data_IF_725446936291
#
_entry.id   IF_725446936291
#
_cell.length_a   1.000
_cell.length_b   1.000
_cell.length_c   1.000
_cell.angle_alpha   90.00
_cell.angle_beta   90.00
_cell.angle_gamma   90.00
#
_symmetry.space_group_name_H-M   'P 1'
#
loop_
_entity.id
_entity.type
_entity.pdbx_description
1 polymer ?
#
# COMPACT_ATOMS: atom_id res chain seq x y z
N UNK A 1 8.43 23.08 10.39
CA UNK A 1 9.10 22.24 9.61
C UNK A 1 8.38 22.26 8.28
N UNK A 2 9.00 22.47 7.30
CA UNK A 2 7.94 23.03 5.93
C UNK A 2 8.82 21.79 4.53
N UNK A 3 7.63 21.53 4.07
CA UNK A 3 8.49 20.09 2.77
C UNK A 3 9.08 20.81 2.16
N UNK A 4 10.46 20.33 2.04
CA UNK A 4 11.46 20.71 0.79
C UNK A 4 10.61 20.61 -0.21
N UNK A 5 11.46 21.85 -1.29
CA UNK A 5 10.78 21.86 -2.88
C UNK A 5 11.12 21.09 -3.43
N UNK A 6 9.36 20.52 -4.10
CA UNK A 6 8.96 19.45 -5.24
C UNK A 6 8.95 18.44 -5.28
N UNK A 7 8.05 17.70 -4.27
CA UNK A 7 7.38 16.59 -4.06
C UNK A 7 5.86 17.11 -3.91
N UNK A 8 5.15 17.24 -5.37
CA UNK A 8 3.66 17.80 -5.21
C UNK A 8 2.94 16.15 -4.33
N UNK A 9 1.81 16.39 -3.22
CA UNK A 9 1.09 15.40 -3.23
C UNK A 9 0.59 14.51 -3.93
N UNK A 10 0.87 12.72 -3.73
CA UNK A 10 0.59 12.38 -4.88
C UNK A 10 -0.77 11.58 -4.07
N UNK A 11 -2.02 12.29 -5.05
CA UNK A 11 -3.76 11.39 -4.88
C UNK A 11 -3.64 10.19 -5.11
N UNK A 12 -3.64 9.13 -3.63
CA UNK A 12 -4.29 7.83 -3.97
C UNK A 12 -5.39 7.71 -3.33
N UNK A 13 -6.01 6.10 -3.45
CA UNK A 13 -7.03 5.43 -2.51
C UNK A 13 -6.39 4.64 -1.13
N UNK A 14 -7.27 4.70 -0.15
CA UNK A 14 -6.42 3.75 1.06
C UNK A 14 -7.50 2.21 0.93
N UNK A 15 -5.62 1.59 1.06
CA UNK A 15 -6.50 0.02 1.01
C UNK A 15 -7.16 -0.72 2.13
N UNK A 16 -7.69 -0.28 2.90
CA UNK A 16 -7.69 -0.68 4.41
C UNK A 16 -8.35 -1.61 4.23
N UNK A 17 -10.00 -0.56 4.45
CA UNK A 17 -11.41 -1.05 4.57
C UNK A 17 -12.55 -1.07 3.34
N UNK A 18 -12.38 -0.75 2.57
CA UNK A 18 -13.08 -1.25 1.33
C UNK A 18 -14.17 0.38 1.12
N UNK A 19 -13.88 1.31 1.74
CA UNK A 19 -14.28 2.74 1.40
C UNK A 19 -13.68 3.49 0.64
N UNK A 20 -11.98 2.96 0.38
CA UNK A 20 -11.59 3.76 -0.55
C UNK A 20 -11.32 4.98 0.22
N UNK A 21 -11.08 5.79 0.86
CA UNK A 21 -10.25 7.13 1.59
C UNK A 21 -9.41 7.74 0.55
N UNK A 22 -9.72 8.63 0.38
CA UNK A 22 -8.53 9.18 -0.83
C UNK A 22 -7.43 9.96 0.38
N UNK A 23 -6.24 9.85 0.01
CA UNK A 23 -5.16 9.92 0.80
C UNK A 23 -4.33 10.98 -0.83
N UNK A 24 -3.46 12.00 0.37
CA UNK A 24 -2.88 12.85 -0.40
C UNK A 24 -0.93 12.10 0.27
N UNK A 25 -0.47 11.73 -0.39
CA UNK A 25 0.95 11.27 0.01
C UNK A 25 2.15 12.03 -0.23
N UNK A 26 2.54 12.64 0.63
CA UNK A 26 4.06 13.22 0.36
C UNK A 26 5.33 12.35 0.27
N UNK A 27 5.80 12.51 -0.91
CA UNK A 27 7.15 11.49 -0.93
C UNK A 27 8.21 12.23 -1.43
N UNK A 28 9.52 11.47 -0.70
CA UNK A 28 10.64 11.75 -0.77
C UNK A 28 11.44 11.14 -2.11
N UNK A 29 10.77 10.43 -3.44
CA UNK A 29 10.72 9.60 -4.47
C UNK A 29 11.29 8.15 -4.05
N UNK A 30 11.83 8.01 -2.82
CA UNK A 30 11.79 6.75 -1.79
C UNK A 30 11.14 5.78 -1.46
N UNK A 31 10.49 7.00 -0.30
CA UNK A 31 9.64 6.45 1.11
C UNK A 31 8.74 7.39 0.88
N UNK A 32 7.40 6.79 1.30
CA UNK A 32 6.64 7.99 2.13
C UNK A 32 6.85 8.62 3.62
N UNK A 33 6.53 9.84 3.19
CA UNK A 33 7.26 11.06 4.10
C UNK A 33 6.01 11.41 4.99
N UNK A 34 4.54 11.49 4.70
CA UNK A 34 3.29 12.08 5.47
C UNK A 34 2.61 11.32 4.42
N UNK A 35 1.29 11.56 5.34
CA UNK A 35 -0.50 10.52 4.50
C UNK A 35 -0.95 11.73 4.86
N UNK A 36 -1.87 12.04 4.64
CA UNK A 36 -3.01 13.29 4.88
C UNK A 36 -3.81 12.77 4.13
N UNK A 37 -5.24 13.22 4.24
CA UNK A 37 -6.66 13.15 3.57
C UNK A 37 -6.87 13.65 2.45
N UNK A 38 -7.56 13.46 1.40
CA UNK A 38 -7.58 14.12 0.23
C UNK A 38 -9.32 14.77 0.76
N UNK A 39 -8.63 16.37 0.75
CA UNK A 39 -10.08 17.46 0.65
C UNK A 39 -11.08 17.10 -0.36
N UNK A 40 -10.36 17.03 -1.61
CA UNK A 40 -11.36 17.16 -2.71
C UNK A 40 -12.16 15.89 -2.94
N UNK A 41 -11.99 14.23 -2.06
CA UNK A 41 -12.07 12.79 -2.37
C UNK A 41 -13.95 13.00 -1.85
N UNK A 42 -14.48 12.44 -2.79
CA UNK A 42 -16.18 12.53 -1.94
C UNK A 42 -16.09 11.72 -0.97
N UNK A 43 -15.51 11.03 -0.85
CA UNK A 43 -15.52 9.35 -0.04
C UNK A 43 -15.50 9.96 1.38
N UNK A 44 -14.70 10.70 1.57
CA UNK A 44 -14.06 11.24 2.85
C UNK A 44 -13.54 12.79 3.35
N UNK A 45 -13.71 13.81 2.44
CA UNK A 45 -13.55 15.22 2.47
C UNK A 45 -12.45 15.36 3.39
N UNK A 46 -11.28 14.67 3.06
CA UNK A 46 -10.12 15.16 3.78
C UNK A 46 -10.22 14.39 5.19
N UNK A 47 -11.14 13.72 5.47
CA UNK A 47 -10.92 12.83 6.98
C UNK A 47 -10.29 11.97 7.02
N UNK A 48 -9.43 11.55 8.03
CA UNK A 48 -9.16 10.07 8.30
C UNK A 48 -9.21 9.26 9.39
N UNK A 49 -9.81 8.12 9.55
CA UNK A 49 -9.35 7.46 10.99
C UNK A 49 -8.52 6.80 11.56
N UNK A 50 -8.00 6.75 12.44
CA UNK A 50 -7.09 5.75 12.81
C UNK A 50 -5.78 5.27 11.81
N UNK A 51 -6.97 4.04 11.09
CA UNK A 51 -5.95 3.20 9.92
C UNK A 51 -5.37 4.36 9.19
N UNK A 52 -6.27 5.24 8.42
CA UNK A 52 -5.56 5.79 7.25
C UNK A 52 -4.30 7.05 7.89
N UNK A 53 -4.56 7.58 9.30
CA UNK A 53 -3.74 8.76 9.65
C UNK A 53 -2.53 7.75 9.91
N UNK A 54 -2.42 6.09 10.09
CA UNK A 54 -0.87 5.96 10.70
C UNK A 54 -0.23 4.94 9.43
N UNK A 55 -1.11 5.50 7.91
CA UNK A 55 -0.74 4.18 7.38
C UNK A 55 0.78 4.93 6.76
N UNK A 56 1.28 5.77 6.65
CA UNK A 56 2.52 6.34 6.72
C UNK A 56 3.63 5.14 7.83
N UNK A 57 3.61 4.97 8.84
CA UNK A 57 4.23 4.64 9.93
C UNK A 57 4.33 3.02 9.40
N UNK A 58 2.75 2.59 9.08
CA UNK A 58 3.48 0.77 8.61
C UNK A 58 3.45 0.87 7.34
N UNK A 59 3.36 1.66 6.00
CA UNK A 59 5.08 2.03 5.25
C UNK A 59 5.92 1.77 5.48
N UNK A 60 6.43 2.57 6.44
CA UNK A 60 7.84 2.75 7.08
C UNK A 60 8.25 1.45 7.92
N UNK A 61 7.41 1.10 8.08
CA UNK A 61 7.63 -0.61 8.82
C UNK A 61 7.70 -1.45 7.95
N UNK A 62 7.02 -1.77 6.70
CA UNK A 62 7.14 -2.71 6.32
C UNK A 62 8.31 -3.52 5.81
N UNK A 63 8.07 -5.21 6.88
CA UNK A 63 8.62 -5.81 7.07
C UNK A 63 8.89 -7.29 5.73
N UNK A 64 7.95 -6.28 4.30
CA UNK A 64 7.84 -7.09 3.09
C UNK A 64 9.49 -7.90 2.68
N UNK A 65 9.41 -9.31 2.69
CA UNK A 65 10.78 -9.84 2.18
C UNK A 65 10.40 -9.63 0.97
N UNK A 66 11.90 -8.75 0.46
CA UNK A 66 12.21 -8.65 -1.29
C UNK A 66 12.43 -9.68 -2.13
N UNK A 67 11.93 -10.72 -1.63
CA UNK A 67 12.48 -12.32 -2.13
C UNK A 67 10.96 -12.87 -1.98
N UNK A 68 10.44 -13.61 -3.15
CA UNK A 68 9.73 -14.18 -3.39
C UNK A 68 9.96 -15.76 -3.20
N UNK A 69 9.46 -16.04 -1.71
CA UNK A 69 10.24 -17.34 -1.06
C UNK A 69 9.68 -18.45 -2.60
N UNK A 70 9.74 -19.09 -3.38
CA UNK A 70 9.47 -20.05 -4.24
C UNK A 70 8.81 -21.14 -3.09
N UNK A 71 7.77 -21.54 -3.26
CA UNK A 71 7.65 -22.78 -2.04
C UNK A 71 8.23 -23.84 -3.27
N UNK A 72 8.99 -24.79 -2.11
CA UNK A 72 10.06 -25.99 -2.58
C UNK A 72 9.27 -26.75 -3.20
N UNK A 73 8.27 -26.85 -3.32
CA UNK A 73 7.54 -28.09 -4.59
C UNK A 73 7.46 -27.17 -6.09
N UNK A 74 7.24 -26.02 -5.93
CA UNK A 74 7.12 -25.24 -7.23
C UNK A 74 9.33 -25.50 -7.48
N UNK A 75 9.93 -25.11 -6.43
CA UNK A 75 11.34 -26.10 -6.41
C UNK A 75 11.70 -26.88 -7.37
N UNK A 76 11.03 -27.83 -7.28
CA UNK A 76 11.80 -28.95 -8.11
C UNK A 76 10.82 -29.90 -9.39
N UNK A 77 10.24 -28.65 -9.99
CA UNK A 77 9.37 -29.21 -11.25
C UNK A 77 8.59 -29.82 -11.42
N UNK A 78 8.20 -30.44 -10.19
CA UNK A 78 6.86 -31.16 -10.22
C UNK A 78 5.80 -31.14 -11.28
N UNK A 79 5.80 -31.71 -12.48
CA UNK A 79 4.16 -32.15 -12.95
C UNK A 79 3.27 -32.06 -12.70
N UNK A 80 3.45 -32.50 -11.16
CA UNK A 80 2.00 -32.84 -10.29
C UNK A 80 0.80 -31.96 -10.27
N UNK A 81 1.03 -31.02 -10.30
CA UNK A 81 -0.13 -29.61 -10.54
C UNK A 81 -1.28 -29.81 -11.42
N UNK A 82 -0.83 -30.89 -12.93
CA UNK A 82 -2.31 -30.63 -13.45
C UNK A 82 -3.43 -32.13 -13.09
N UNK A 83 -3.06 -32.49 -11.59
CA UNK A 83 -4.01 -33.84 -11.21
C UNK A 83 -5.23 -33.04 -10.40
N UNK A 84 -6.19 -32.82 -11.50
CA UNK A 84 -7.55 -33.11 -11.16
C UNK A 84 -8.53 -32.20 -10.60
N UNK A 85 -8.90 -31.43 -11.00
CA UNK A 85 -10.10 -30.04 -10.91
C UNK A 85 -11.31 -30.59 -11.74
N UNK A 86 -11.22 -32.22 -11.31
CA UNK A 86 -13.05 -33.13 -11.76
C UNK A 86 -12.80 -34.23 -10.75
N UNK A 87 -13.72 -32.88 -10.08
CA UNK A 87 -14.99 -33.73 -9.32
C UNK A 87 -15.38 -32.46 -9.00
#
# INVERSE_FOLDING_TARGET
MAAGPGSEPVRTVGSYCGVGCGLAVETDGRQVRKVSGDKAHPANGGRLCTKGATHADMMARSSRSPAAKRWPWCASGSPAATRSLKR
#
